data_IF_629879627312
#
_entry.id   IF_629879627312
#
_cell.length_a   1.000
_cell.length_b   1.000
_cell.length_c   1.000
_cell.angle_alpha   90.00
_cell.angle_beta   90.00
_cell.angle_gamma   90.00
#
_symmetry.space_group_name_H-M   'P 1'
#
loop_
_entity.id
_entity.type
_entity.pdbx_description
1 polymer ?
#
# COMPACT_ATOMS: atom_id res chain seq x y z
N UNK A 1 -9.61 -24.15 12.78
CA UNK A 1 -10.06 -22.81 13.26
C UNK A 1 -9.05 -21.54 12.96
N UNK A 2 -9.33 -20.38 12.63
CA UNK A 2 -9.00 -19.16 12.24
C UNK A 2 -8.81 -18.49 12.86
N UNK A 3 -7.23 -17.60 13.46
CA UNK A 3 -6.79 -17.13 14.43
C UNK A 3 -6.61 -16.10 14.01
N UNK A 4 -6.62 -15.19 12.44
CA UNK A 4 -5.94 -13.75 12.52
C UNK A 4 -5.96 -13.94 10.72
N UNK A 5 -5.49 -12.65 9.85
CA UNK A 5 -5.24 -12.21 8.87
C UNK A 5 -3.98 -12.75 9.33
N UNK A 6 -3.13 -13.88 8.38
CA UNK A 6 -1.97 -13.56 7.64
C UNK A 6 -1.41 -12.76 6.66
N UNK A 7 -2.01 -12.37 5.41
CA UNK A 7 -1.42 -11.88 4.69
C UNK A 7 -2.92 -10.86 3.60
N UNK A 8 -2.37 -10.16 3.27
CA UNK A 8 -3.14 -9.64 1.92
C UNK A 8 -2.48 -10.00 0.73
N UNK A 9 -3.13 -10.21 -0.19
CA UNK A 9 -2.14 -9.99 -1.56
C UNK A 9 -2.83 -9.05 -2.37
N UNK A 10 -1.80 -7.55 -2.65
CA UNK A 10 -1.83 -7.24 -4.22
C UNK A 10 -1.39 -7.43 -6.04
N UNK A 11 -2.16 -7.39 -6.47
CA UNK A 11 -2.04 -7.37 -7.86
C UNK A 11 -1.09 -5.72 -8.46
N UNK A 12 0.15 -6.28 -9.34
CA UNK A 12 0.65 -4.75 -9.86
C UNK A 12 0.69 -5.13 -11.41
N UNK A 13 0.85 -5.07 -12.77
CA UNK A 13 0.97 -4.80 -13.64
C UNK A 13 2.21 -6.10 -14.04
N UNK A 14 2.03 -6.38 -15.69
CA UNK A 14 3.23 -7.47 -15.70
C UNK A 14 4.70 -6.66 -15.87
N UNK A 15 6.00 -7.07 -15.51
CA UNK A 15 7.03 -6.33 -15.49
C UNK A 15 7.26 -4.92 -14.32
N UNK A 16 6.39 -4.35 -13.77
CA UNK A 16 5.98 -3.39 -12.90
C UNK A 16 6.58 -3.98 -11.48
N UNK A 17 6.81 -5.46 -11.37
CA UNK A 17 7.12 -5.71 -9.85
C UNK A 17 8.42 -5.60 -9.27
N UNK A 18 9.26 -5.14 -10.08
CA UNK A 18 10.49 -4.42 -9.08
C UNK A 18 10.37 -2.89 -8.51
N UNK A 19 8.99 -2.11 -9.20
CA UNK A 19 8.80 -0.75 -8.30
C UNK A 19 8.22 -0.83 -6.64
N UNK A 20 7.81 -2.26 -6.56
CA UNK A 20 7.53 -2.66 -5.33
C UNK A 20 8.73 -2.12 -4.23
N UNK A 21 9.31 -2.22 -4.22
CA UNK A 21 10.61 -2.13 -3.24
C UNK A 21 10.82 -0.47 -2.95
N UNK A 22 11.16 0.35 -4.08
CA UNK A 22 10.81 1.89 -3.91
C UNK A 22 9.06 1.93 -3.51
N UNK A 23 8.17 1.23 -4.01
CA UNK A 23 6.79 1.98 -3.36
C UNK A 23 6.57 1.58 -1.65
N UNK A 24 6.61 0.47 -1.57
CA UNK A 24 6.14 -0.52 -0.04
C UNK A 24 7.17 -0.63 0.61
N UNK A 25 8.47 -0.95 0.29
CA UNK A 25 9.70 -0.73 1.20
C UNK A 25 10.43 0.89 1.99
N UNK A 26 10.40 1.74 0.80
CA UNK A 26 10.38 2.64 0.79
C UNK A 26 10.12 3.79 1.69
N UNK A 27 9.00 4.36 0.51
CA UNK A 27 7.71 4.84 1.00
C UNK A 27 6.62 4.94 1.35
N UNK A 28 6.34 3.24 2.07
CA UNK A 28 5.42 2.99 2.92
C UNK A 28 6.19 2.41 4.37
N UNK A 29 7.33 2.02 4.48
CA UNK A 29 8.29 1.65 5.15
C UNK A 29 8.14 0.28 5.41
N UNK A 30 7.13 -0.85 4.97
CA UNK A 30 7.19 -1.94 5.23
C UNK A 30 8.26 -2.69 5.17
N UNK A 31 8.95 -3.51 5.64
CA UNK A 31 10.48 -4.49 5.95
C UNK A 31 10.08 -5.47 5.02
N UNK A 32 11.24 -5.43 3.59
CA UNK A 32 11.09 -6.47 2.61
C UNK A 32 11.66 -7.93 3.44
N UNK A 33 10.61 -8.92 3.32
CA UNK A 33 10.69 -10.64 2.98
C UNK A 33 11.49 -11.13 1.92
N UNK A 34 12.27 -12.35 2.42
CA UNK A 34 12.92 -13.32 1.41
C UNK A 34 11.51 -14.00 1.05
N UNK A 35 11.33 -13.74 -0.40
CA UNK A 35 10.67 -15.31 -1.17
C UNK A 35 11.39 -16.47 -1.20
N UNK A 36 10.70 -17.28 -1.65
CA UNK A 36 11.40 -18.39 -2.23
C UNK A 36 11.74 -18.17 -3.32
N UNK A 37 12.97 -19.16 -3.87
CA UNK A 37 14.08 -18.69 -4.69
C UNK A 37 13.26 -18.72 -6.05
N UNK A 38 12.74 -19.98 -6.49
CA UNK A 38 11.94 -19.93 -7.41
C UNK A 38 10.60 -18.45 -7.53
N UNK A 39 10.32 -17.65 -6.96
CA UNK A 39 9.36 -16.92 -7.23
C UNK A 39 9.99 -15.33 -6.71
N UNK A 40 11.35 -15.47 -6.69
CA UNK A 40 12.05 -14.08 -6.94
C UNK A 40 11.64 -12.88 -8.04
N UNK A 41 11.15 -13.61 -8.79
CA UNK A 41 10.94 -12.49 -10.03
C UNK A 41 9.21 -12.33 -10.40
N UNK A 42 8.19 -13.08 -9.64
CA UNK A 42 6.84 -13.05 -9.61
C UNK A 42 6.31 -12.66 -7.98
N UNK A 43 7.13 -12.64 -7.11
CA UNK A 43 6.19 -12.29 -5.86
C UNK A 43 7.49 -11.04 -5.46
N UNK A 44 6.79 -10.37 -4.52
CA UNK A 44 7.74 -9.53 -3.56
C UNK A 44 6.51 -9.44 -2.78
N UNK A 45 7.06 -9.43 -1.18
CA UNK A 45 6.93 -10.08 0.05
C UNK A 45 7.89 -8.90 1.01
N UNK A 46 6.75 -8.45 2.10
CA UNK A 46 6.83 -7.32 2.98
C UNK A 46 5.81 -7.63 4.25
N UNK A 47 6.60 -7.56 5.68
CA UNK A 47 6.17 -7.53 6.78
C UNK A 47 5.62 -6.12 7.07
N UNK A 48 4.53 -6.37 8.14
CA UNK A 48 3.60 -5.33 8.55
C UNK A 48 4.39 -5.27 10.16
N UNK A 49 5.22 -4.31 9.91
CA UNK A 49 5.76 -3.84 11.67
C UNK A 49 6.42 -5.31 12.15
N UNK A 50 6.02 -5.50 13.45
CA UNK A 50 6.35 -6.78 13.96
C UNK A 50 5.00 -7.80 14.38
N UNK A 51 4.16 -7.08 13.49
CA UNK A 51 2.44 -8.24 13.98
C UNK A 51 2.78 -9.59 13.24
N UNK A 52 3.89 -9.79 12.73
CA UNK A 52 3.96 -11.18 11.38
C UNK A 52 2.74 -11.21 10.52
N UNK A 53 1.63 -10.43 10.15
CA UNK A 53 1.17 -10.22 9.10
C UNK A 53 2.00 -9.81 8.07
N UNK A 54 1.62 -9.56 7.13
CA UNK A 54 2.38 -9.43 5.43
C UNK A 54 1.49 -8.94 4.46
N UNK A 55 2.09 -8.33 3.73
CA UNK A 55 1.58 -7.97 2.25
C UNK A 55 2.62 -8.61 1.04
N UNK A 56 1.59 -8.83 0.11
CA UNK A 56 2.09 -9.39 -0.85
C UNK A 56 1.92 -9.09 -2.00
N UNK A 57 2.84 -8.64 -2.84
CA UNK A 57 2.70 -7.85 -4.41
C UNK A 57 2.95 -9.16 -5.12
N UNK A 58 1.85 -9.52 -6.37
CA UNK A 58 1.95 -10.53 -7.07
C UNK A 58 1.82 -9.73 -8.97
N UNK A 59 2.31 -10.64 -10.00
CA UNK A 59 1.99 -9.89 -10.90
C UNK A 59 0.45 -10.06 -11.69
N UNK A 60 -0.25 -9.19 -12.32
CA UNK A 60 -1.64 -9.28 -12.70
C UNK A 60 -1.24 -10.13 -14.05
N UNK A 61 -1.82 -11.76 -14.24
CA UNK A 61 -1.54 -12.17 -15.16
C UNK A 61 -2.88 -12.08 -15.93
N UNK A 62 -4.00 -12.03 -15.96
CA UNK A 62 -5.44 -11.58 -16.22
C UNK A 62 -5.35 -10.27 -16.69
N UNK A 63 -4.96 -9.18 -16.39
CA UNK A 63 -5.09 -7.81 -16.68
C UNK A 63 -6.15 -6.64 -15.84
N UNK A 64 -6.77 -7.79 -14.98
CA UNK A 64 -7.71 -7.68 -13.95
C UNK A 64 -8.24 -6.09 -13.65
N UNK A 65 -6.63 -5.65 -13.22
CA UNK A 65 -6.89 -4.04 -12.84
C UNK A 65 -7.30 -2.75 -13.44
N UNK A 66 -8.19 -3.26 -14.65
CA UNK A 66 -8.76 -2.61 -15.46
C UNK A 66 -10.00 -1.60 -15.22
N UNK A 67 -10.32 -1.68 -13.65
CA UNK A 67 -11.49 -0.88 -13.50
C UNK A 67 -10.99 -0.30 -11.74
N UNK A 68 -11.26 1.35 -11.70
CA UNK A 68 -10.79 2.00 -10.41
C UNK A 68 -11.30 1.12 -9.11
N UNK A 69 -11.12 -0.16 -8.93
CA UNK A 69 -11.29 -0.73 -7.57
C UNK A 69 -11.80 0.21 -6.19
N UNK A 70 -12.62 -0.03 -5.47
CA UNK A 70 -12.90 0.28 -4.16
C UNK A 70 -12.40 -0.60 -3.48
N UNK A 71 -12.17 -1.52 -3.65
CA UNK A 71 -11.36 -3.09 -2.56
C UNK A 71 -10.04 -2.06 -1.96
N UNK A 72 -9.81 -2.34 -1.05
CA UNK A 72 -8.29 -2.31 -0.44
C UNK A 72 -7.92 -2.97 1.35
N UNK A 73 -6.75 -3.40 0.91
CA UNK A 73 -6.51 -3.13 2.68
C UNK A 73 -6.54 -2.02 3.65
N UNK A 74 -6.52 -1.79 4.85
CA UNK A 74 -6.42 -1.07 5.50
C UNK A 74 -5.34 -1.21 6.62
N UNK A 75 -4.12 -0.05 6.74
CA UNK A 75 -3.17 -0.12 7.66
C UNK A 75 -3.35 0.36 8.75
N UNK A 76 -3.33 -0.03 9.82
CA UNK A 76 -3.04 0.62 11.46
C UNK A 76 -1.88 1.08 11.52
N UNK A 77 -1.79 2.49 11.78
CA UNK A 77 -0.48 3.57 12.36
C UNK A 77 -0.89 3.29 13.90
N UNK A 78 -0.06 3.37 14.19
CA UNK A 78 0.77 3.88 15.57
C UNK A 78 0.26 5.43 16.06
N UNK A 79 0.27 6.43 15.91
CA UNK A 79 -0.01 7.46 16.15
C UNK A 79 -0.64 8.17 15.14
N UNK A 80 -1.50 9.14 15.95
CA UNK A 80 -1.71 10.55 14.92
C UNK A 80 -0.53 11.32 13.76
N UNK A 81 0.55 11.42 14.70
CA UNK A 81 1.62 12.26 14.10
C UNK A 81 2.46 11.17 13.08
N UNK A 82 2.36 9.62 13.27
CA UNK A 82 2.98 8.82 12.54
C UNK A 82 1.97 8.83 10.82
N UNK A 83 0.64 8.84 11.20
CA UNK A 83 -0.25 8.83 10.22
C UNK A 83 -0.13 10.20 9.33
N UNK A 84 0.08 11.52 10.03
CA UNK A 84 0.63 12.72 9.55
C UNK A 84 2.26 12.52 8.30
N UNK A 85 2.93 11.61 9.16
CA UNK A 85 3.71 11.87 8.39
C UNK A 85 4.10 10.85 7.72
N UNK A 86 3.74 9.87 7.76
CA UNK A 86 2.89 8.75 6.58
C UNK A 86 2.47 8.97 5.01
N UNK A 87 1.43 10.37 5.24
CA UNK A 87 0.67 11.11 4.21
C UNK A 87 1.51 11.90 3.80
N UNK A 88 2.62 12.70 4.70
CA UNK A 88 3.23 13.79 4.12
C UNK A 88 4.17 12.99 3.05
N UNK A 89 5.22 12.15 3.20
CA UNK A 89 5.77 10.77 2.65
C UNK A 89 5.15 10.30 1.48
N UNK A 90 3.95 9.84 1.55
CA UNK A 90 3.21 9.04 0.34
C UNK A 90 3.20 10.54 -0.59
N UNK A 91 2.51 11.44 -0.17
CA UNK A 91 2.68 12.69 -1.00
C UNK A 91 3.62 13.51 -1.85
N UNK A 92 4.81 13.51 -0.60
CA UNK A 92 5.89 13.66 -1.40
C UNK A 92 6.56 13.00 -2.95
N UNK A 93 6.24 11.62 -2.87
CA UNK A 93 6.20 10.39 -3.33
C UNK A 93 6.00 10.75 -4.83
N UNK A 94 4.36 10.95 -4.94
CA UNK A 94 3.72 11.61 -5.40
C UNK A 94 3.78 12.36 -6.54
N UNK A 95 4.62 13.80 -5.94
CA UNK A 95 4.98 14.95 -6.27
C UNK A 95 6.15 15.02 -7.19
N UNK A 96 7.02 13.85 -6.86
CA UNK A 96 8.45 13.52 -6.93
C UNK A 96 7.76 13.16 -8.82
N UNK A 97 7.13 12.03 -8.76
CA UNK A 97 6.90 11.15 -9.67
C UNK A 97 7.85 10.19 -9.54
N UNK A 98 8.12 9.64 -11.69
CA UNK A 98 8.53 8.16 -11.61
C UNK A 98 7.56 7.03 -11.60
N UNK A 99 8.32 5.92 -12.21
CA UNK A 99 7.44 4.64 -12.32
C UNK A 99 6.96 3.88 -10.95
N UNK A 100 7.52 4.44 -9.71
CA UNK A 100 7.08 3.84 -8.48
C UNK A 100 6.23 4.88 -7.58
N UNK A 101 6.22 5.91 -8.15
CA UNK A 101 5.17 6.75 -7.53
C UNK A 101 4.06 6.21 -7.88
N UNK A 102 2.97 6.68 -6.31
CA UNK A 102 1.62 6.93 -6.56
C UNK A 102 0.89 7.08 -7.23
N UNK A 103 -0.18 6.16 -7.65
CA UNK A 103 -1.14 7.46 -8.75
C UNK A 103 -1.48 7.92 -8.48
N UNK A 104 -2.24 8.19 -7.38
CA UNK A 104 -2.84 9.37 -6.17
C UNK A 104 -2.79 8.91 -5.03
N UNK A 105 -2.72 10.35 -4.22
CA UNK A 105 -2.37 10.73 -3.13
C UNK A 105 -2.64 11.88 -1.89
N UNK A 106 -3.67 11.50 -0.96
CA UNK A 106 -4.21 12.26 -0.20
C UNK A 106 -3.22 13.53 0.24
N UNK A 107 -3.77 15.25 -0.14
CA UNK A 107 -2.33 16.11 0.40
C UNK A 107 -2.96 15.96 1.56
N UNK A 108 -1.39 16.51 2.54
CA UNK A 108 -1.56 16.61 3.58
C UNK A 108 -2.32 18.07 3.84
N UNK A 109 -2.94 18.37 4.72
CA UNK A 109 -3.94 19.55 5.05
C UNK A 109 -4.99 19.63 4.34
N UNK A 110 -5.28 19.20 3.50
CA UNK A 110 -6.67 18.82 2.72
C UNK A 110 -7.50 17.79 2.88
N UNK A 111 -8.70 17.91 2.87
CA UNK A 111 -9.63 16.72 3.19
C UNK A 111 -9.07 15.32 2.80
N UNK A 112 -9.71 14.09 2.97
CA UNK A 112 -8.95 12.92 2.66
C UNK A 112 -10.24 12.60 1.73
N UNK A 113 -9.95 11.66 0.73
CA UNK A 113 -10.97 11.48 -0.39
C UNK A 113 -11.79 10.02 0.11
N UNK A 114 -11.91 10.12 1.52
CA UNK A 114 -12.50 8.84 1.93
C UNK A 114 -14.43 9.17 2.33
N UNK A 115 -15.15 8.62 2.70
CA UNK A 115 -16.48 9.42 3.41
C UNK A 115 -16.08 10.05 4.49
N UNK A 116 -16.86 11.15 4.77
CA UNK A 116 -16.54 12.01 6.39
C UNK A 116 -18.25 12.06 6.81
N UNK A 117 -17.83 11.79 8.51
CA UNK A 117 -18.86 11.72 9.38
C UNK A 117 -17.95 11.65 10.75
N UNK A 118 -19.06 11.72 11.85
CA UNK A 118 -18.30 11.88 12.90
C UNK A 118 -17.76 10.63 13.39
N UNK A 119 -18.15 9.49 12.74
CA UNK A 119 -17.58 8.05 13.19
C UNK A 119 -16.60 7.40 12.27
N UNK A 120 -16.22 8.04 11.52
CA UNK A 120 -14.92 7.77 10.46
C UNK A 120 -13.68 8.08 11.55
N UNK A 121 -12.74 6.85 11.28
CA UNK A 121 -11.78 7.43 12.43
C UNK A 121 -10.73 8.36 11.19
N UNK A 122 -9.50 8.79 12.34
CA UNK A 122 -8.65 9.76 11.36
C UNK A 122 -7.99 8.75 10.41
N UNK A 123 -8.39 8.86 8.72
CA UNK A 123 -7.26 7.89 8.03
C UNK A 123 -7.18 9.02 6.99
N UNK A 124 -6.22 8.31 5.97
CA UNK A 124 -6.90 9.06 4.73
C UNK A 124 -5.97 7.82 3.63
N UNK A 125 -6.23 7.97 2.14
CA UNK A 125 -6.10 6.76 1.49
C UNK A 125 -4.82 7.51 0.57
N UNK A 126 -4.30 6.14 -0.36
CA UNK A 126 -3.21 6.94 -1.53
C UNK A 126 -3.33 4.88 -2.66
N UNK A 127 -3.39 5.65 -3.66
CA UNK A 127 -3.06 4.13 -4.91
C UNK A 127 -1.72 3.96 -5.20
N UNK A 128 -1.13 2.52 -4.76
CA UNK A 128 0.27 2.43 -5.43
C UNK A 128 0.21 2.64 -6.52
N UNK A 129 1.55 2.69 -6.71
CA UNK A 129 2.08 2.82 -8.84
C UNK A 129 1.02 1.63 -9.48
N UNK A 130 0.12 0.83 -8.85
CA UNK A 130 -0.54 -0.16 -9.69
C UNK A 130 -1.78 0.19 -9.55
N UNK A 131 -2.32 1.15 -9.30
CA UNK A 131 -3.25 1.93 -9.16
C UNK A 131 -4.47 0.84 -7.57
N UNK A 132 -3.79 0.11 -7.39
CA UNK A 132 -4.43 -0.61 -5.67
C UNK A 132 -4.69 0.48 -4.60
N UNK A 133 -5.60 0.55 -4.53
CA UNK A 133 -6.19 1.32 -3.26
C UNK A 133 -5.70 0.90 -2.34
N UNK A 134 -4.99 1.92 -1.04
CA UNK A 134 -4.50 1.48 0.23
C UNK A 134 -5.53 2.37 1.48
N UNK A 135 -5.88 2.11 2.64
CA UNK A 135 -6.34 3.21 3.43
C UNK A 135 -5.59 3.26 5.09
N UNK A 136 -5.26 4.18 5.49
CA UNK A 136 -4.24 3.72 6.46
C UNK A 136 -5.07 5.09 7.85
N UNK A 137 -5.02 4.06 9.07
CA UNK A 137 -6.14 4.92 9.81
C UNK A 137 -5.44 4.59 11.28
N UNK A 138 -5.74 5.15 12.59
CA UNK A 138 -5.09 4.48 14.10
C UNK A 138 -5.93 3.78 14.28
#
# INVERSE_FOLDING_TARGET
>A
MITGLAHVNLLVPADTLHHAEEFYGTTLGLTPRPVPQLQKKSLAWFDIGSSGQQVHIALDKNNSNSTKSSRHPCFKIESPDALLQLRQRIWEHHERGGDSAPQEADRPGEVNSGSQGAEYPSRFFARDYAGNRLEFSL
#
